data_IF_736582359505
#
_entry.id   IF_736582359505
#
_cell.length_a   1.000
_cell.length_b   1.000
_cell.length_c   1.000
_cell.angle_alpha   90.00
_cell.angle_beta   90.00
_cell.angle_gamma   90.00
#
_symmetry.space_group_name_H-M   'P 1'
#
loop_
_entity.id
_entity.type
_entity.pdbx_description
1 polymer ?
#
# COMPACT_ATOMS: atom_id res chain seq x y z
N UNK A 1 4.32 -16.90 9.95
CA UNK A 1 3.91 -15.63 9.13
C UNK A 1 4.87 -15.92 7.75
N UNK A 2 4.02 -15.13 7.11
CA UNK A 2 4.84 -14.97 5.63
C UNK A 2 5.08 -14.27 4.91
N UNK A 3 6.09 -13.52 4.23
CA UNK A 3 6.25 -12.21 4.23
C UNK A 3 7.16 -12.10 3.49
N UNK A 4 6.88 -10.65 2.15
CA UNK A 4 7.56 -10.15 1.34
C UNK A 4 7.70 -8.72 1.18
N UNK A 5 8.09 -8.51 0.25
CA UNK A 5 8.68 -6.61 0.14
C UNK A 5 9.31 -6.35 -0.86
N UNK A 6 8.99 -4.89 -1.55
CA UNK A 6 9.54 -4.63 -2.48
C UNK A 6 10.07 -2.91 -2.07
N UNK A 7 11.56 -2.37 -1.85
CA UNK A 7 12.11 -1.07 -1.92
C UNK A 7 12.25 -0.76 -3.26
N UNK A 8 12.33 0.93 -3.59
CA UNK A 8 12.86 1.34 -4.31
C UNK A 8 13.09 2.41 -3.79
N UNK A 9 14.48 3.31 -4.24
CA UNK A 9 15.00 4.11 -4.24
C UNK A 9 14.57 5.67 -4.77
N UNK A 10 13.87 6.53 -4.48
CA UNK A 10 13.62 7.71 -5.15
C UNK A 10 13.81 8.94 -5.10
N UNK A 11 13.27 9.88 -6.13
CA UNK A 11 14.38 10.77 -5.96
C UNK A 11 13.35 12.57 -5.16
N UNK A 12 12.08 11.82 -4.70
CA UNK A 12 10.84 12.40 -3.72
C UNK A 12 11.26 12.44 -2.30
N UNK A 13 10.51 13.46 -1.65
CA UNK A 13 10.49 13.78 -0.40
C UNK A 13 9.58 12.87 -0.12
N UNK A 14 9.53 12.18 1.48
CA UNK A 14 8.49 11.74 2.04
C UNK A 14 7.03 12.50 1.96
N UNK A 15 7.15 13.80 2.61
CA UNK A 15 5.96 14.58 2.59
C UNK A 15 5.28 14.12 0.96
N UNK A 16 5.90 14.90 0.30
CA UNK A 16 5.42 14.55 -0.97
C UNK A 16 4.47 12.98 -1.51
N UNK A 17 5.73 11.98 -1.27
CA UNK A 17 5.20 10.16 -1.38
C UNK A 17 3.65 10.45 -0.41
N UNK A 18 3.56 10.65 0.77
CA UNK A 18 2.84 10.54 1.63
C UNK A 18 1.53 10.98 1.26
N UNK A 19 1.62 12.42 0.85
CA UNK A 19 0.22 13.41 0.41
C UNK A 19 -0.22 13.01 -1.09
N UNK A 20 0.52 12.50 -2.37
CA UNK A 20 0.17 11.44 -3.37
C UNK A 20 -0.64 10.35 -2.50
N UNK A 21 0.13 9.73 -1.70
CA UNK A 21 -0.85 8.58 -1.01
C UNK A 21 -1.83 8.31 -0.45
N UNK A 22 -2.30 9.50 0.03
CA UNK A 22 -3.63 9.96 0.85
C UNK A 22 -4.62 9.86 -0.11
N UNK A 23 -3.96 11.03 -1.08
CA UNK A 23 -5.02 11.51 -2.10
C UNK A 23 -5.53 10.36 -3.22
N UNK A 24 -5.02 9.46 -3.53
CA UNK A 24 -4.96 7.58 -3.65
C UNK A 24 -5.62 6.66 -3.03
N UNK A 25 -5.97 7.13 -1.29
CA UNK A 25 -6.74 5.99 -0.68
C UNK A 25 -7.65 6.99 -0.52
N UNK A 26 -8.29 8.21 -0.34
CA UNK A 26 -9.24 9.09 -0.55
C UNK A 26 -10.21 8.95 -1.52
N UNK A 27 -9.40 8.26 -2.59
CA UNK A 27 -9.88 8.84 -4.08
C UNK A 27 -9.76 9.91 -5.13
N UNK A 28 -8.82 10.68 -4.70
CA UNK A 28 -8.75 11.96 -5.25
C UNK A 28 -7.91 11.95 -6.87
N UNK A 29 -7.27 10.35 -6.83
CA UNK A 29 -5.96 10.27 -7.46
C UNK A 29 -6.36 8.41 -7.86
N UNK A 30 -6.70 8.45 -9.10
CA UNK A 30 -6.82 6.98 -9.53
C UNK A 30 -5.28 6.37 -10.25
N UNK A 31 -4.74 5.56 -9.92
CA UNK A 31 -3.31 5.15 -10.19
C UNK A 31 -3.78 4.02 -11.44
N UNK A 32 -3.18 4.41 -12.42
CA UNK A 32 -3.16 3.66 -14.23
C UNK A 32 -3.16 2.16 -13.81
N UNK A 33 -4.10 1.22 -14.11
CA UNK A 33 -3.87 0.03 -13.76
C UNK A 33 -3.78 -0.48 -12.47
N UNK A 34 -4.49 0.78 -11.29
CA UNK A 34 -4.02 0.23 -9.88
C UNK A 34 -5.39 -0.18 -9.20
N UNK A 35 -5.17 -0.26 -8.00
CA UNK A 35 -6.72 -0.13 -7.20
C UNK A 35 -7.43 0.85 -6.86
N UNK A 36 -9.09 0.63 -7.16
CA UNK A 36 -9.55 1.73 -6.73
C UNK A 36 -9.85 1.86 -5.05
N UNK A 37 -9.71 2.81 -4.76
CA UNK A 37 -10.03 3.21 -3.27
C UNK A 37 -11.61 3.91 -3.39
N UNK A 38 -12.43 3.71 -2.34
CA UNK A 38 -13.47 4.23 -1.98
C UNK A 38 -13.70 4.41 -0.39
N UNK A 39 -12.93 5.02 0.63
CA UNK A 39 -13.47 5.46 1.22
C UNK A 39 -14.49 5.80 2.12
N UNK A 40 -15.09 4.97 3.36
CA UNK A 40 -16.32 5.41 4.50
C UNK A 40 -16.60 6.73 5.38
N UNK A 41 -15.35 6.52 5.15
CA UNK A 41 -14.93 7.87 6.32
C UNK A 41 -13.50 8.46 5.94
N UNK A 42 -13.46 9.76 6.36
CA UNK A 42 -12.17 10.71 5.94
C UNK A 42 -10.60 9.81 6.58
N UNK A 43 -9.71 9.28 5.52
CA UNK A 43 -8.69 8.43 5.50
C UNK A 43 -7.92 8.46 6.82
N UNK A 44 -7.85 8.07 7.63
CA UNK A 44 -7.04 8.29 8.76
C UNK A 44 -6.88 6.84 9.61
N UNK A 45 -6.63 6.99 10.83
CA UNK A 45 -6.39 5.24 11.97
C UNK A 45 -7.64 5.08 12.19
N UNK A 46 -8.11 3.74 11.80
CA UNK A 46 -8.99 2.83 11.67
C UNK A 46 -10.29 3.02 10.95
N UNK A 47 -9.54 4.00 9.79
CA UNK A 47 -10.84 4.04 8.66
C UNK A 47 -10.97 2.82 8.12
N UNK A 48 -12.17 2.85 7.47
CA UNK A 48 -12.21 1.74 6.57
C UNK A 48 -12.64 2.28 5.06
N UNK A 49 -12.35 1.18 4.31
CA UNK A 49 -12.03 1.64 2.62
C UNK A 49 -12.68 0.68 2.13
N UNK A 50 -13.32 0.61 0.77
CA UNK A 50 -13.51 -0.28 -0.08
C UNK A 50 -12.34 -0.20 -1.11
N UNK A 51 -11.53 -1.28 -1.24
CA UNK A 51 -10.80 -1.01 -2.59
C UNK A 51 -11.28 -2.22 -3.31
N UNK A 52 -11.32 -1.60 -4.73
CA UNK A 52 -11.53 -2.81 -5.90
C UNK A 52 -10.12 -2.73 -6.54
N UNK A 53 -9.22 -4.26 -6.71
CA UNK A 53 -8.34 -4.27 -7.25
C UNK A 53 -8.97 -4.43 -8.81
N UNK A 54 -8.47 -4.20 -9.99
CA UNK A 54 -8.60 -4.67 -11.73
C UNK A 54 -8.86 -5.00 -11.64
N UNK A 55 -10.11 -5.70 -12.13
CA UNK A 55 -10.73 -6.94 -12.80
C UNK A 55 -11.19 -7.69 -11.83
N UNK A 56 -11.37 -7.46 -10.64
CA UNK A 56 -11.64 -8.26 -9.33
C UNK A 56 -12.53 -7.72 -8.24
N UNK A 57 -13.07 -8.53 -7.82
CA UNK A 57 -14.70 -7.76 -6.75
C UNK A 57 -13.83 -6.65 -5.48
N UNK A 58 -15.08 -6.18 -5.34
CA UNK A 58 -14.43 -5.38 -4.08
C UNK A 58 -14.25 -6.14 -2.95
N UNK A 59 -13.41 -5.66 -1.80
CA UNK A 59 -13.20 -6.07 -0.52
C UNK A 59 -12.84 -4.77 0.51
N UNK A 60 -12.94 -4.86 1.65
CA UNK A 60 -13.04 -3.87 2.61
C UNK A 60 -11.79 -4.16 3.24
N UNK A 61 -10.98 -2.98 3.06
CA UNK A 61 -9.59 -2.45 4.18
C UNK A 61 -10.18 -1.85 5.39
N UNK A 62 -9.32 -2.12 6.87
CA UNK A 62 -8.86 -1.11 7.57
C UNK A 62 -7.79 -0.56 8.01
N UNK A 63 -7.63 0.43 8.23
CA UNK A 63 -6.41 1.34 8.67
C UNK A 63 -5.96 0.71 9.45
N UNK A 64 -5.03 0.01 10.13
CA UNK A 64 -4.41 -0.18 11.36
C UNK A 64 -2.97 0.12 11.92
N UNK A 65 -2.52 1.19 10.64
CA UNK A 65 -1.49 1.44 11.25
C UNK A 65 -1.15 3.14 10.51
N UNK A 66 -0.75 3.94 11.29
CA UNK A 66 -1.30 5.77 10.40
C UNK A 66 0.06 6.49 10.86
N UNK A 67 1.20 6.62 10.57
CA UNK A 67 2.37 7.16 11.08
C UNK A 67 2.72 8.85 10.31
N UNK A 68 2.30 9.48 9.95
CA UNK A 68 2.73 10.13 9.05
C UNK A 68 3.56 11.11 9.20
N UNK A 69 4.66 11.49 7.92
CA UNK A 69 4.75 11.23 6.81
C UNK A 69 5.30 9.85 6.48
N UNK A 70 5.18 9.19 7.05
CA UNK A 70 6.68 7.64 7.44
C UNK A 70 5.39 6.42 6.64
N UNK A 71 4.61 6.16 7.47
CA UNK A 71 4.11 4.50 7.29
C UNK A 71 2.64 4.65 7.62
N UNK A 72 1.98 3.92 6.37
CA UNK A 72 0.52 3.82 6.76
C UNK A 72 -0.02 2.21 6.37
N UNK A 73 -0.82 1.65 7.68
CA UNK A 73 -0.37 -0.11 6.90
C UNK A 73 -2.38 -0.16 7.30
N UNK A 74 -2.94 -1.44 5.94
CA UNK A 74 -4.05 -1.58 6.08
C UNK A 74 -4.39 -3.17 6.11
N UNK A 75 -5.32 -3.67 6.71
CA UNK A 75 -5.66 -5.04 6.64
C UNK A 75 -6.45 -5.85 6.36
N UNK A 76 -6.98 -6.89 5.44
CA UNK A 76 -7.68 -7.67 5.02
C UNK A 76 -7.72 -9.07 5.73
N UNK A 77 -8.92 -9.83 5.91
CA UNK A 77 -9.49 -10.58 5.90
C UNK A 77 -9.43 -11.49 4.42
N UNK A 78 -8.89 -13.08 4.60
CA UNK A 78 -8.89 -13.25 2.99
C UNK A 78 -8.59 -14.86 3.90
N UNK A 79 -9.97 -15.79 3.62
CA UNK A 79 -9.82 -17.37 3.13
C UNK A 79 -9.14 -17.94 4.90
N UNK A 80 -9.47 -17.06 6.01
CA UNK A 80 -8.58 -17.59 7.16
C UNK A 80 -7.84 -16.87 7.41
N UNK A 81 -6.81 -16.05 6.94
CA UNK A 81 -5.48 -15.27 6.95
C UNK A 81 -5.71 -14.13 6.80
N UNK A 82 -5.23 -13.36 7.62
CA UNK A 82 -4.96 -11.61 7.48
C UNK A 82 -4.11 -11.60 7.02
N UNK A 83 -3.92 -10.22 5.79
CA UNK A 83 -3.46 -9.61 4.48
C UNK A 83 -2.91 -8.54 5.58
N UNK A 84 -1.58 -8.06 5.69
CA UNK A 84 -1.23 -6.83 6.33
C UNK A 84 -0.33 -5.92 4.63
N UNK A 85 -0.82 -4.93 4.49
CA UNK A 85 -0.21 -4.27 3.44
C UNK A 85 0.14 -2.90 4.21
N UNK A 86 1.75 -2.78 4.39
CA UNK A 86 2.43 -1.78 4.94
C UNK A 86 3.23 -0.79 3.61
N UNK A 87 3.02 0.52 3.76
CA UNK A 87 3.70 1.40 2.86
C UNK A 87 4.68 2.70 3.82
N UNK A 88 5.52 2.21 3.44
CA UNK A 88 6.73 3.43 3.82
C UNK A 88 7.30 4.02 3.17
N UNK A 89 7.97 5.42 4.01
CA UNK A 89 8.05 6.41 2.89
C UNK A 89 9.12 6.80 3.49
N UNK A 90 10.25 6.76 3.89
CA UNK A 90 11.17 6.92 4.63
C UNK A 90 12.75 7.71 3.86
N UNK A 91 13.40 8.48 4.55
CA UNK A 91 14.47 9.32 4.29
C UNK A 91 15.30 8.26 4.02
N UNK A 92 16.19 8.62 2.74
CA UNK A 92 17.10 8.15 2.35
C UNK A 92 18.08 8.91 2.61
N UNK A 93 19.63 8.06 2.47
CA UNK A 93 21.11 9.00 2.84
C UNK A 93 21.30 10.15 1.99
N UNK A 94 21.18 10.12 1.26
CA UNK A 94 20.89 11.26 0.14
C UNK A 94 19.82 12.00 0.26
N UNK A 95 19.83 13.06 0.73
CA UNK A 95 19.18 14.53 0.56
C UNK A 95 17.92 14.69 -0.52
N UNK A 96 16.50 14.51 -0.06
CA UNK A 96 15.93 14.73 -1.20
C UNK A 96 15.29 13.51 -1.35
N UNK A 97 15.79 12.67 -1.33
CA UNK A 97 15.23 11.05 -1.85
C UNK A 97 14.92 10.38 -0.90
N UNK A 98 13.93 9.42 -0.89
CA UNK A 98 12.99 8.35 0.01
C UNK A 98 13.31 6.71 -0.61
N UNK A 99 13.61 6.12 0.78
CA UNK A 99 12.78 4.53 0.46
C UNK A 99 11.76 4.09 0.15
N UNK A 100 11.12 4.11 -0.49
CA UNK A 100 9.72 3.71 -0.76
C UNK A 100 9.64 2.33 -0.38
N UNK A 101 9.03 1.47 0.20
CA UNK A 101 8.92 0.23 0.91
C UNK A 101 7.27 -0.25 0.87
N UNK A 102 7.09 -1.19 0.19
CA UNK A 102 5.88 -2.05 0.09
C UNK A 102 5.78 -3.65 0.48
N UNK A 103 5.24 -3.52 1.79
CA UNK A 103 5.42 -4.83 2.34
C UNK A 103 3.94 -5.67 2.53
N UNK A 104 3.85 -7.10 2.33
CA UNK A 104 2.50 -7.67 2.37
C UNK A 104 3.77 -8.61 3.72
N UNK A 105 2.29 -8.86 4.86
CA UNK A 105 2.64 -9.68 5.94
C UNK A 105 1.47 -10.63 5.69
N UNK A 106 1.46 -12.00 5.98
CA UNK A 106 0.17 -12.84 5.89
C UNK A 106 0.53 -13.05 7.27
N UNK A 107 -0.80 -13.91 8.29
CA UNK A 107 -0.63 -13.99 9.32
C UNK A 107 -1.97 -14.86 9.22
N UNK A 108 -2.04 -15.63 10.61
CA UNK A 108 -2.84 -16.68 11.03
C UNK A 108 -2.97 -17.79 11.00
N UNK A 109 -3.76 -18.94 11.30
CA UNK A 109 -4.02 -19.56 10.71
C UNK A 109 -3.93 -20.66 9.72
N UNK A 110 -2.81 -21.33 9.11
CA UNK A 110 -2.22 -21.46 7.59
C UNK A 110 -1.98 -20.86 6.85
N UNK A 111 -1.38 -19.38 7.62
CA UNK A 111 -0.38 -18.60 6.76
C UNK A 111 0.98 -19.19 6.57
N UNK A 112 1.31 -19.73 6.80
CA UNK A 112 2.82 -20.88 6.27
C UNK A 112 2.74 -21.62 4.83
N UNK A 113 1.25 -22.19 5.01
CA UNK A 113 1.14 -22.53 3.52
C UNK A 113 0.02 -21.74 2.62
N UNK A 114 -0.75 -21.33 3.23
CA UNK A 114 -1.61 -19.97 2.12
C UNK A 114 -0.46 -18.72 1.63
N UNK A 115 0.29 -18.54 2.64
CA UNK A 115 1.35 -17.34 1.92
C UNK A 115 2.15 -17.66 0.81
N UNK A 116 3.23 -19.11 0.58
CA UNK A 116 3.75 -19.00 -0.62
C UNK A 116 3.12 -19.15 -1.82
N UNK A 117 1.73 -19.41 -1.67
CA UNK A 117 0.49 -20.30 -2.57
C UNK A 117 -0.35 -18.44 -2.95
N UNK A 118 -0.50 -17.98 -2.17
CA UNK A 118 -0.90 -16.46 -2.56
C UNK A 118 0.11 -15.37 -3.07
N UNK A 119 0.84 -15.22 -1.97
CA UNK A 119 1.37 -14.04 -1.65
C UNK A 119 2.18 -14.06 -2.87
N UNK A 120 3.22 -14.78 -3.85
CA UNK A 120 3.78 -14.10 -5.05
C UNK A 120 3.04 -13.28 -5.82
N UNK A 121 2.02 -14.02 -6.25
CA UNK A 121 1.04 -12.79 -7.05
C UNK A 121 0.64 -11.93 -6.63
N UNK A 122 0.22 -11.94 -5.05
CA UNK A 122 -0.12 -10.39 -4.71
C UNK A 122 1.16 -9.34 -5.09
N UNK A 123 2.38 -9.98 -4.78
CA UNK A 123 3.41 -9.07 -4.69
C UNK A 123 4.09 -8.95 -5.84
N UNK A 124 3.38 -9.32 -6.70
CA UNK A 124 4.20 -9.38 -8.60
C UNK A 124 3.74 -7.95 -8.69
N UNK A 125 2.79 -7.46 -8.69
CA UNK A 125 2.20 -5.73 -9.15
C UNK A 125 2.83 -4.64 -7.97
N UNK A 126 3.35 -5.28 -6.90
CA UNK A 126 4.38 -4.03 -6.11
C UNK A 126 5.56 -3.00 -6.72
N UNK A 127 5.92 -3.53 -7.63
CA UNK A 127 7.14 -2.41 -8.39
C UNK A 127 6.76 -1.88 -9.10
N UNK A 128 5.70 -2.33 -10.33
CA UNK A 128 4.91 -0.76 -10.92
C UNK A 128 3.69 0.11 -10.35
N UNK A 129 3.18 -0.60 -8.92
CA UNK A 129 1.91 0.22 -8.27
C UNK A 129 3.24 1.59 -7.21
N UNK A 130 4.75 1.21 -6.98
CA UNK A 130 5.61 1.82 -6.49
C UNK A 130 5.94 2.90 -7.32
N UNK A 131 5.82 2.54 -8.79
CA UNK A 131 6.38 3.48 -9.88
C UNK A 131 4.72 4.19 -10.37
N UNK A 132 4.00 3.70 -10.30
CA UNK A 132 2.73 4.43 -10.96
C UNK A 132 2.64 5.56 -9.63
N UNK A 133 2.88 5.32 -8.41
CA UNK A 133 2.41 6.08 -6.96
C UNK A 133 3.44 7.27 -7.40
N UNK A 134 5.08 7.33 -7.64
CA UNK A 134 5.63 8.05 -7.64
C UNK A 134 5.76 9.01 -9.00
N UNK A 135 5.20 8.27 -10.21
CA UNK A 135 4.49 9.37 -11.42
C UNK A 135 3.66 10.50 -10.84
N UNK A 136 2.53 9.65 -10.20
CA UNK A 136 1.39 10.81 -9.73
C UNK A 136 2.13 11.64 -9.10
N UNK A 137 2.94 11.02 -7.98
CA UNK A 137 3.55 12.23 -7.10
C UNK A 137 4.29 13.53 -7.88
N UNK A 138 5.02 12.59 -9.12
CA UNK A 138 5.39 14.05 -9.91
C UNK A 138 4.84 15.04 -10.75
N UNK A 139 3.57 14.38 -10.66
CA UNK A 139 2.71 15.32 -11.85
C UNK A 139 2.19 15.96 -10.74
N UNK A 140 1.85 15.69 -9.72
CA UNK A 140 0.80 16.39 -9.00
C UNK A 140 1.88 17.70 -8.30
N UNK A 141 2.88 17.17 -8.02
CA UNK A 141 3.93 18.49 -7.58
C UNK A 141 4.23 20.09 -8.26
#
# INVERSE_FOLDING_TARGET
>A
MWSTECQRTVDLTAEVLWETWIKVLSGDIELPKGDRYEPREPVGPGASITMTPEGQDSIEITVIRWEPPHVQADRVSYGGVELTFTHSFMPAQTQGKSVVTTRLDIDGPGADDVGPTIGPGIAEDFPQAIDSLVQAARVDM
#
